data_IF_134949136372
#
_entry.id   IF_134949136372
#
_cell.length_a   1.000
_cell.length_b   1.000
_cell.length_c   1.000
_cell.angle_alpha   90.00
_cell.angle_beta   90.00
_cell.angle_gamma   90.00
#
_symmetry.space_group_name_H-M   'P 1'
#
loop_
_entity.id
_entity.type
_entity.pdbx_description
1 polymer ?
#
# COMPACT_ATOMS: atom_id res chain seq x y z
N UNK A 1 13.39 13.23 -6.41
CA UNK A 1 12.26 12.23 -6.99
C UNK A 1 11.13 12.98 -7.36
N UNK A 2 10.38 11.94 -8.16
CA UNK A 2 9.10 12.19 -9.37
C UNK A 2 7.94 11.67 -7.57
N UNK A 3 7.04 12.69 -8.16
CA UNK A 3 5.71 12.44 -7.99
C UNK A 3 4.75 12.06 -8.47
N UNK A 4 4.43 10.66 -8.43
CA UNK A 4 3.54 10.48 -9.33
C UNK A 4 1.80 11.30 -9.20
N UNK A 5 1.18 11.31 -10.42
CA UNK A 5 -0.10 12.09 -9.57
C UNK A 5 -1.00 10.69 -9.24
N UNK A 6 -1.15 10.71 -8.06
CA UNK A 6 -1.71 9.48 -7.40
C UNK A 6 -3.32 9.89 -7.47
N UNK A 7 -4.37 9.65 -8.57
CA UNK A 7 -5.66 9.51 -8.57
C UNK A 7 -6.38 8.54 -7.56
N UNK A 8 -7.13 9.40 -6.58
CA UNK A 8 -8.01 8.18 -5.74
C UNK A 8 -9.51 7.67 -6.97
N UNK A 9 -9.39 6.48 -7.20
CA UNK A 9 -10.13 5.15 -7.78
C UNK A 9 -11.54 4.76 -7.19
N UNK A 10 -10.90 4.53 -5.46
CA UNK A 10 -12.24 3.79 -4.88
C UNK A 10 -12.04 3.94 -3.42
N UNK A 11 -12.52 3.75 -2.33
CA UNK A 11 -12.68 3.25 -1.20
C UNK A 11 -13.01 1.91 -0.65
N UNK A 12 -12.44 1.20 -0.16
CA UNK A 12 -12.74 -0.17 0.36
C UNK A 12 -12.53 -0.92 1.78
N UNK A 13 -13.74 -0.95 2.36
CA UNK A 13 -13.22 -1.53 3.47
C UNK A 13 -13.17 -2.63 4.36
N UNK A 14 -12.29 -3.42 4.57
CA UNK A 14 -11.40 -4.44 4.72
C UNK A 14 -11.07 -5.28 6.18
N UNK A 15 -11.23 -6.14 7.00
CA UNK A 15 -10.97 -6.60 7.61
C UNK A 15 -9.27 -7.12 8.02
N UNK A 16 -8.60 -6.39 8.64
CA UNK A 16 -6.95 -6.29 8.62
C UNK A 16 -6.76 -6.84 9.82
N UNK A 17 -5.72 -7.51 10.16
CA UNK A 17 -5.24 -7.72 11.07
C UNK A 17 -3.39 -7.24 11.04
N UNK A 18 -2.99 -6.31 11.70
CA UNK A 18 -1.91 -5.33 12.11
C UNK A 18 -0.62 -6.40 12.54
N UNK A 19 0.28 -6.19 11.20
CA UNK A 19 1.74 -6.91 11.92
C UNK A 19 2.51 -5.86 12.31
N UNK A 20 3.25 -4.65 11.78
CA UNK A 20 3.77 -3.57 12.18
C UNK A 20 3.02 -2.41 11.91
N UNK A 21 3.63 -1.50 12.93
CA UNK A 21 3.32 0.15 12.89
C UNK A 21 4.49 0.83 13.33
N UNK A 22 5.07 1.61 11.96
CA UNK A 22 6.24 2.25 12.00
C UNK A 22 5.67 3.94 11.94
N UNK A 23 5.45 4.45 13.22
CA UNK A 23 5.03 5.75 13.82
C UNK A 23 5.68 7.22 13.15
N UNK A 24 6.79 7.00 13.21
CA UNK A 24 7.99 8.12 12.41
C UNK A 24 7.50 7.73 11.00
N UNK A 25 7.31 7.23 9.99
CA UNK A 25 6.77 7.49 8.76
C UNK A 25 5.12 7.40 8.53
N UNK A 26 4.63 7.36 9.67
CA UNK A 26 3.02 6.96 9.54
C UNK A 26 2.67 5.68 8.54
N UNK A 27 3.44 4.59 8.66
CA UNK A 27 3.05 3.70 7.63
C UNK A 27 2.58 2.61 8.90
N UNK A 28 1.82 1.67 8.16
CA UNK A 28 1.36 0.46 9.03
C UNK A 28 1.87 -0.66 7.65
N UNK A 29 1.52 -2.18 8.32
CA UNK A 29 2.10 -3.26 7.68
C UNK A 29 0.78 -4.10 8.50
N UNK A 30 -0.07 -4.56 7.26
CA UNK A 30 -1.05 -5.75 7.87
C UNK A 30 -1.38 -6.66 6.62
N UNK A 31 -1.94 -7.54 7.32
CA UNK A 31 -2.59 -8.78 6.33
C UNK A 31 -4.18 -8.26 6.47
N UNK A 32 -4.60 -8.52 5.02
CA UNK A 32 -6.38 -8.65 4.84
C UNK A 32 -6.83 -10.14 5.22
N UNK A 33 -7.65 -10.34 5.83
CA UNK A 33 -7.75 -11.50 6.26
C UNK A 33 -8.89 -12.19 5.58
N UNK A 34 -9.52 -12.03 4.67
CA UNK A 34 -10.41 -12.50 3.43
C UNK A 34 -9.61 -13.42 2.40
N UNK A 35 -8.80 -12.62 2.21
CA UNK A 35 -7.22 -13.09 1.25
C UNK A 35 -5.98 -13.75 1.58
N UNK A 36 -5.84 -13.16 3.08
CA UNK A 36 -4.61 -13.11 3.65
C UNK A 36 -3.28 -12.35 2.57
N UNK A 37 -3.75 -11.05 2.31
CA UNK A 37 -3.19 -10.46 1.41
C UNK A 37 -2.17 -9.54 2.27
N UNK A 38 -0.87 -9.68 2.50
CA UNK A 38 -0.28 -8.72 2.71
C UNK A 38 0.13 -6.93 2.06
N UNK A 39 -0.74 -6.15 2.97
CA UNK A 39 -0.76 -4.77 2.37
C UNK A 39 0.09 -3.73 3.28
N UNK A 40 0.90 -3.06 2.63
CA UNK A 40 1.57 -1.72 3.27
C UNK A 40 0.60 -0.53 3.00
N UNK A 41 -0.09 0.00 4.26
CA UNK A 41 -0.48 1.03 3.90
C UNK A 41 0.09 2.82 4.92
N UNK A 42 -0.10 3.58 3.66
CA UNK A 42 0.67 5.10 4.49
C UNK A 42 -1.25 5.42 5.18
N UNK A 43 -0.39 5.90 6.65
CA UNK A 43 -1.94 5.98 7.09
C UNK A 43 -2.14 7.60 7.20
N UNK A 44 -3.26 8.33 7.09
CA UNK A 44 -3.89 9.49 7.40
C UNK A 44 -3.73 10.09 8.53
N UNK A 45 -2.80 10.94 9.10
CA UNK A 45 -2.08 11.96 10.04
C UNK A 45 -2.96 12.02 11.43
N UNK A 46 -4.71 11.79 10.67
CA UNK A 46 -5.73 11.89 11.83
C UNK A 46 -5.58 10.74 12.90
N UNK A 47 -5.42 10.00 12.46
CA UNK A 47 -4.87 8.28 12.66
C UNK A 47 -3.78 8.32 13.63
N UNK A 48 -4.38 8.18 15.01
CA UNK A 48 -3.25 8.47 16.42
C UNK A 48 -2.74 6.56 16.05
N UNK A 49 -1.47 6.40 15.24
CA UNK A 49 -1.11 5.02 15.47
C UNK A 49 -0.69 4.76 16.69
N UNK A 50 -0.19 5.62 17.97
CA UNK A 50 0.24 5.12 19.18
C UNK A 50 -1.04 4.21 20.08
N UNK A 51 -2.27 4.41 19.72
CA UNK A 51 -2.85 3.33 19.68
C UNK A 51 -3.53 2.30 19.19
N UNK A 52 -2.58 1.93 18.02
CA UNK A 52 -3.13 0.93 17.11
C UNK A 52 -2.35 -0.54 18.12
N UNK A 53 -2.55 -1.28 18.06
CA UNK A 53 -2.09 -2.58 18.59
C UNK A 53 -1.93 -3.65 17.55
N UNK A 54 -0.34 -3.98 17.55
CA UNK A 54 -0.09 -5.42 16.66
C UNK A 54 -0.59 -6.28 17.02
N UNK A 55 -1.11 -6.85 15.85
CA UNK A 55 -1.69 -8.67 15.83
C UNK A 55 -3.58 -8.41 16.52
N UNK A 56 -3.77 -7.34 16.37
CA UNK A 56 -5.05 -6.92 16.43
C UNK A 56 -5.87 -7.00 15.27
N UNK A 57 -7.25 -7.35 15.79
CA UNK A 57 -7.60 -7.21 14.11
C UNK A 57 -8.86 -5.94 13.93
N UNK A 58 -8.69 -5.10 12.99
CA UNK A 58 -9.55 -3.71 12.72
C UNK A 58 -10.16 -3.98 11.27
N UNK A 59 -11.24 -3.03 11.74
CA UNK A 59 -12.03 -2.93 10.43
C UNK A 59 -11.58 -1.10 10.21
N UNK A 60 -11.09 -1.44 9.06
CA UNK A 60 -10.06 -0.45 7.69
C UNK A 60 -10.48 -0.08 6.80
N UNK A 61 -10.74 1.26 6.62
CA UNK A 61 -11.24 1.75 5.43
C UNK A 61 -9.82 2.68 4.71
N UNK A 62 -10.06 1.98 3.61
CA UNK A 62 -8.80 2.07 2.98
C UNK A 62 -9.24 3.10 1.83
N UNK A 63 -8.58 4.20 1.63
CA UNK A 63 -8.71 5.09 0.02
C UNK A 63 -7.42 4.25 -0.59
N UNK A 64 -7.76 3.70 -1.94
CA UNK A 64 -7.28 3.13 -3.56
C UNK A 64 -6.81 4.48 -4.08
N UNK A 65 -5.10 4.81 -4.54
CA UNK A 65 -4.85 5.61 -5.11
C UNK A 65 -4.60 4.70 -6.56
N UNK A 66 -4.44 5.24 -7.97
CA UNK A 66 -3.86 4.54 -8.93
C UNK A 66 -3.20 6.03 -9.61
N UNK A 67 -2.21 5.33 -10.38
CA UNK A 67 -1.38 6.33 -10.92
C UNK A 67 -0.70 5.60 -12.17
N UNK A 68 -0.90 6.18 -13.53
CA UNK A 68 -0.11 5.75 -14.96
C UNK A 68 1.61 5.28 -14.87
N UNK A 69 1.83 4.34 -15.36
CA UNK A 69 3.07 3.85 -15.53
C UNK A 69 3.72 5.36 -16.02
N UNK A 70 4.35 6.24 -15.92
CA UNK A 70 4.58 7.15 -16.84
C UNK A 70 6.59 6.33 -17.17
N UNK A 71 6.97 6.70 -18.42
CA UNK A 71 8.37 5.92 -18.67
C UNK A 71 9.06 6.31 -17.54
N UNK A 72 9.16 7.60 -16.91
CA UNK A 72 9.66 7.79 -15.72
C UNK A 72 9.96 7.03 -14.15
N UNK A 73 8.63 6.92 -14.23
CA UNK A 73 8.55 6.27 -12.58
C UNK A 73 8.61 4.49 -13.14
N UNK A 74 7.95 4.38 -14.05
CA UNK A 74 8.53 2.76 -14.80
C UNK A 74 10.38 2.69 -14.30
N UNK A 75 11.02 3.69 -15.14
CA UNK A 75 12.48 3.18 -14.72
C UNK A 75 12.75 3.46 -13.34
N UNK A 76 12.40 4.22 -12.71
CA UNK A 76 12.80 4.22 -10.98
C UNK A 76 12.22 3.25 -10.40
N UNK A 77 11.00 2.70 -10.31
CA UNK A 77 10.34 1.79 -9.94
C UNK A 77 11.85 -0.05 -10.23
N UNK A 78 11.76 0.18 -11.40
CA UNK A 78 12.39 -0.84 -12.12
C UNK A 78 14.11 -0.80 -11.66
N UNK A 79 14.30 0.70 -12.06
CA UNK A 79 15.75 0.49 -10.87
C UNK A 79 15.98 0.20 -9.82
N UNK A 80 15.35 0.54 -8.96
CA UNK A 80 14.73 -0.05 -7.28
C UNK A 80 14.82 -1.55 -7.18
N UNK A 81 13.87 -2.21 -8.02
CA UNK A 81 14.11 -3.73 -8.28
C UNK A 81 15.27 -4.45 -8.42
N UNK A 82 16.11 -3.75 -9.76
CA UNK A 82 16.65 -4.44 -10.47
C UNK A 82 17.90 -5.26 -9.34
N UNK A 83 18.13 -5.39 -8.26
CA UNK A 83 18.90 -6.05 -7.25
C UNK A 83 18.37 -7.23 -6.40
N UNK A 84 16.88 -7.26 -6.63
CA UNK A 84 15.73 -8.24 -6.16
C UNK A 84 14.90 -8.59 -7.77
N UNK A 85 15.67 -9.90 -8.20
CA UNK A 85 15.00 -10.80 -8.81
C UNK A 85 13.39 -10.42 -9.00
N UNK A 86 12.98 -11.09 -7.92
CA UNK A 86 11.78 -11.78 -7.71
C UNK A 86 10.71 -10.30 -7.88
N UNK A 87 11.37 -9.17 -7.18
CA UNK A 87 9.79 -7.87 -7.38
C UNK A 87 10.56 -7.02 -8.50
N UNK A 88 12.00 -7.09 -9.70
CA UNK A 88 11.28 -7.05 -10.57
C UNK A 88 10.42 -7.95 -11.81
N UNK A 89 10.52 -9.48 -11.67
CA UNK A 89 9.91 -9.86 -12.50
C UNK A 89 7.99 -9.90 -11.91
N UNK A 90 7.90 -9.57 -10.89
CA UNK A 90 6.54 -8.63 -10.05
C UNK A 90 6.23 -8.21 -11.09
N UNK A 91 6.90 -6.97 -10.72
CA UNK A 91 6.54 -5.65 -11.78
C UNK A 91 6.60 -5.66 -13.39
N UNK A 92 7.39 -6.49 -14.07
CA UNK A 92 7.29 -7.20 -14.88
C UNK A 92 6.02 -7.67 -15.73
N UNK A 93 5.51 -8.33 -14.74
CA UNK A 93 4.31 -9.08 -14.87
C UNK A 93 3.06 -8.43 -15.07
N UNK A 94 3.02 -7.30 -13.70
CA UNK A 94 2.35 -6.28 -13.79
C UNK A 94 2.25 -5.17 -14.83
N UNK A 95 3.37 -5.04 -15.20
CA UNK A 95 3.03 -4.10 -16.42
C UNK A 95 2.55 -4.89 -17.87
N UNK A 96 2.57 -6.53 -17.80
CA UNK A 96 2.48 -7.13 -19.07
C UNK A 96 0.70 -7.15 -18.75
N UNK A 97 0.57 -7.54 -17.78
CA UNK A 97 -1.20 -7.39 -17.55
C UNK A 97 -1.72 -6.09 -17.88
N UNK A 98 -1.51 -5.12 -18.19
CA UNK A 98 -1.93 -3.51 -17.92
C UNK A 98 -2.17 -3.02 -16.49
N UNK A 99 -1.66 -3.66 -15.16
CA UNK A 99 -1.91 -3.62 -14.18
C UNK A 99 -1.35 -2.27 -13.96
N UNK A 100 -2.47 -1.39 -13.05
CA UNK A 100 -1.74 0.37 -12.46
C UNK A 100 -1.27 -0.23 -11.47
N UNK A 101 -0.04 0.88 -11.17
CA UNK A 101 0.57 0.96 -9.39
C UNK A 101 -0.77 1.27 -8.93
N UNK A 102 -0.78 0.60 -7.95
CA UNK A 102 -1.75 1.22 -6.82
C UNK A 102 -0.78 1.55 -5.59
N UNK A 103 -1.46 2.41 -4.80
CA UNK A 103 -1.00 2.89 -2.69
C UNK A 103 -2.32 2.38 -2.42
N UNK A 104 -2.11 2.24 -0.96
CA UNK A 104 -3.68 2.02 -0.34
C UNK A 104 -3.34 3.03 1.21
N UNK A 105 -4.13 3.54 1.37
CA UNK A 105 -4.20 4.71 2.76
C UNK A 105 -4.76 4.55 3.33
N UNK A 106 -4.76 4.16 4.76
CA UNK A 106 -5.54 3.93 5.94
C UNK A 106 -5.91 5.46 6.29
N UNK A 107 -7.37 5.51 5.98
CA UNK A 107 -8.25 7.10 6.29
C UNK A 107 -9.20 6.62 7.58
N UNK A 108 -9.68 5.29 8.16
CA UNK A 108 -10.19 5.16 8.81
C UNK A 108 -9.80 3.43 9.66
N UNK A 109 -9.64 3.98 11.14
CA UNK A 109 -9.71 2.51 11.71
C UNK A 109 -10.28 2.31 12.88
N UNK A 110 -11.18 1.05 12.86
CA UNK A 110 -12.16 0.76 14.20
C UNK A 110 -11.72 -0.63 14.82
N UNK A 111 -11.80 -0.61 15.76
CA UNK A 111 -11.37 -2.37 17.11
C UNK A 111 -12.70 -2.60 17.27
#
# INVERSE_FOLDING_TARGET
>A
MLRPDWKPVETIEKKIRVTHVEAKDHHLDAVELGSSYPMCLSVDPKIDLGKVKRAKIYQATIRVYETEFTPELERQVFESAIKDPTRLHALQSMKAQGLKPRKYELIGLKH
#
